data_IF_371488273338
#
_entry.id   IF_371488273338
#
_cell.length_a   1.000
_cell.length_b   1.000
_cell.length_c   1.000
_cell.angle_alpha   90.00
_cell.angle_beta   90.00
_cell.angle_gamma   90.00
#
_symmetry.space_group_name_H-M   'P 1'
#
loop_
_entity.id
_entity.type
_entity.pdbx_description
1 polymer ?
#
# COMPACT_ATOMS: atom_id res chain seq x y z
N UNK A 1 2.91 -7.66 -21.49
CA UNK A 1 2.76 -7.82 -20.36
C UNK A 1 1.54 -8.63 -19.94
N UNK A 2 1.75 -10.05 -19.56
CA UNK A 2 0.47 -10.09 -18.78
C UNK A 2 -0.28 -9.30 -18.21
N UNK A 3 -2.04 -9.55 -18.77
CA UNK A 3 -2.96 -8.24 -18.21
C UNK A 3 -2.54 -8.71 -16.74
N UNK A 4 -1.85 -7.12 -16.41
CA UNK A 4 -1.87 -6.62 -14.64
C UNK A 4 -3.17 -6.39 -14.39
N UNK A 5 -3.75 -6.65 -13.16
CA UNK A 5 -4.90 -6.21 -12.52
C UNK A 5 -4.61 -5.66 -11.36
N UNK A 6 -5.32 -4.62 -10.72
CA UNK A 6 -4.99 -4.64 -9.02
C UNK A 6 -6.52 -5.32 -8.64
N UNK A 7 -6.20 -5.89 -7.49
CA UNK A 7 -7.06 -6.74 -6.66
C UNK A 7 -7.98 -5.43 -5.60
N UNK A 8 -9.13 -4.86 -6.47
CA UNK A 8 -10.17 -4.02 -5.36
C UNK A 8 -11.05 -4.83 -4.97
N UNK A 9 -10.36 -6.48 -4.28
CA UNK A 9 -11.75 -7.25 -3.56
C UNK A 9 -11.35 -6.09 -1.72
N UNK A 10 -12.46 -5.94 -1.19
CA UNK A 10 -12.11 -5.06 -0.20
C UNK A 10 -11.61 -3.72 0.08
N UNK A 11 -11.80 -3.18 -1.68
CA UNK A 11 -11.40 -1.65 -1.60
C UNK A 11 -12.66 -0.54 -1.98
N UNK A 12 -12.36 -0.07 -1.14
CA UNK A 12 -13.73 1.01 -1.40
C UNK A 12 -13.45 2.12 -2.10
N UNK A 13 -13.68 2.37 -3.62
CA UNK A 13 -13.48 3.71 -4.23
C UNK A 13 -14.80 4.33 -3.74
N UNK A 14 -14.87 5.68 -2.68
CA UNK A 14 -15.76 6.46 -2.48
C UNK A 14 -15.75 7.91 -2.36
N UNK A 15 -16.75 8.69 -2.91
CA UNK A 15 -17.10 9.93 -2.93
C UNK A 15 -17.83 10.53 -0.94
N UNK A 16 -17.73 11.35 -0.71
CA UNK A 16 -18.03 12.03 0.22
C UNK A 16 -19.25 12.46 -0.33
N UNK A 17 -20.46 12.40 0.29
CA UNK A 17 -21.63 13.15 -0.29
C UNK A 17 -22.23 14.23 0.88
N UNK A 18 -22.20 15.55 0.66
CA UNK A 18 -22.86 16.02 1.60
C UNK A 18 -24.25 15.72 2.29
N UNK A 19 -24.21 15.86 3.60
CA UNK A 19 -25.32 15.68 4.26
C UNK A 19 -26.59 16.38 4.01
N UNK A 20 -27.76 16.41 3.49
CA UNK A 20 -28.64 17.18 3.16
C UNK A 20 -28.92 17.90 4.97
N UNK A 21 -29.45 19.57 4.23
CA UNK A 21 -29.91 19.90 5.38
C UNK A 21 -31.08 19.72 6.29
N UNK A 22 -30.39 19.37 7.68
CA UNK A 22 -31.59 19.21 8.53
C UNK A 22 -30.87 19.10 10.30
N UNK A 23 -29.87 19.25 10.42
CA UNK A 23 -29.18 19.81 12.39
C UNK A 23 -28.03 20.29 12.08
N UNK A 24 -27.36 21.42 12.27
CA UNK A 24 -26.34 21.91 12.77
C UNK A 24 -24.93 21.32 11.91
N UNK A 25 -25.26 21.56 10.30
CA UNK A 25 -23.81 21.77 9.67
C UNK A 25 -23.10 21.61 10.04
N UNK A 26 -22.11 20.55 10.44
CA UNK A 26 -20.83 20.77 10.38
C UNK A 26 -20.43 20.55 9.17
N UNK A 27 -19.68 21.70 8.31
CA UNK A 27 -18.99 21.68 6.81
C UNK A 27 -17.94 20.79 6.82
N UNK A 28 -18.15 19.64 6.77
CA UNK A 28 -16.92 18.48 6.11
C UNK A 28 -16.01 19.22 5.40
N UNK A 29 -15.11 20.52 5.99
CA UNK A 29 -13.95 21.10 5.39
C UNK A 29 -13.20 19.82 4.81
N UNK A 30 -12.99 19.02 4.12
CA UNK A 30 -12.09 18.16 3.98
C UNK A 30 -11.74 18.50 2.68
N UNK A 31 -10.20 18.69 2.46
CA UNK A 31 -9.78 19.07 1.04
C UNK A 31 -9.80 18.33 0.14
N UNK A 32 -10.21 16.97 0.58
CA UNK A 32 -10.73 15.38 -0.81
C UNK A 32 -11.63 15.21 -0.34
N UNK A 33 -12.57 15.12 -1.60
CA UNK A 33 -14.05 13.97 -1.36
C UNK A 33 -13.88 13.12 -2.10
N UNK A 34 -13.40 12.56 -2.98
CA UNK A 34 -12.83 11.57 -2.98
C UNK A 34 -11.81 10.25 -2.41
N UNK A 35 -12.04 9.10 -2.03
CA UNK A 35 -10.80 8.45 -1.45
C UNK A 35 -10.87 6.78 -1.52
N UNK A 36 -10.17 6.43 -1.00
CA UNK A 36 -9.61 4.45 -1.23
C UNK A 36 -9.60 4.40 0.30
N UNK A 37 -10.76 3.16 0.62
CA UNK A 37 -10.35 2.88 1.94
C UNK A 37 -10.49 1.10 1.58
N UNK A 38 -9.51 0.80 2.42
CA UNK A 38 -8.90 -0.48 2.35
C UNK A 38 -8.97 -1.40 3.55
N UNK A 39 -9.35 -2.57 3.98
CA UNK A 39 -8.96 -3.03 5.05
C UNK A 39 -7.95 -2.75 5.88
N UNK A 40 -8.64 -2.03 7.53
CA UNK A 40 -7.59 -2.22 8.61
C UNK A 40 -6.39 -2.89 9.20
N UNK A 41 -5.25 -2.92 9.08
CA UNK A 41 -4.35 -3.49 9.26
C UNK A 41 -4.12 -3.21 10.82
N UNK A 42 -4.12 -4.59 11.69
CA UNK A 42 -3.87 -4.25 13.04
C UNK A 42 -2.77 -3.37 12.91
N UNK A 43 -3.12 -1.71 13.90
CA UNK A 43 -2.00 -1.24 14.69
C UNK A 43 -2.35 -0.38 15.65
N UNK A 44 -2.63 -1.21 17.06
CA UNK A 44 -2.71 -0.93 18.37
C UNK A 44 -1.27 -1.56 18.65
N UNK A 45 -1.16 -0.78 19.99
CA UNK A 45 0.47 -0.42 20.37
C UNK A 45 0.99 -2.14 20.30
N UNK A 46 -0.12 -3.13 20.47
CA UNK A 46 0.67 -4.15 20.73
C UNK A 46 0.83 -4.68 19.21
N UNK A 47 0.51 -4.34 18.20
CA UNK A 47 1.00 -5.38 16.93
C UNK A 47 2.09 -4.78 16.48
N UNK A 48 2.86 -5.48 15.15
CA UNK A 48 3.98 -4.92 14.76
C UNK A 48 3.98 -3.97 14.15
N UNK A 49 5.06 -2.84 13.35
CA UNK A 49 4.84 -1.49 13.33
C UNK A 49 4.84 -1.88 12.15
N UNK A 50 3.99 -1.10 11.33
CA UNK A 50 4.46 -1.06 9.49
C UNK A 50 6.03 -0.77 9.36
N UNK A 51 6.50 -2.09 8.92
CA UNK A 51 7.59 -1.26 8.40
C UNK A 51 7.72 -1.54 6.57
N UNK A 52 8.74 -0.57 6.16
CA UNK A 52 9.58 -0.27 4.74
C UNK A 52 10.71 -1.50 4.32
N UNK A 53 10.10 -2.08 3.58
CA UNK A 53 11.57 -3.29 2.92
C UNK A 53 12.04 -2.50 1.75
N UNK A 54 10.78 -1.61 1.09
CA UNK A 54 11.98 -1.83 0.10
C UNK A 54 11.88 0.44 -0.56
N UNK A 55 12.34 0.38 -0.82
CA UNK A 55 12.32 2.38 -0.87
C UNK A 55 11.92 2.53 -2.71
N UNK A 56 11.51 4.26 -2.96
CA UNK A 56 11.39 4.32 -4.22
C UNK A 56 12.53 4.83 -4.85
N UNK A 57 14.12 5.22 -4.16
CA UNK A 57 14.52 5.13 -4.95
C UNK A 57 15.86 4.11 -4.83
N UNK A 58 16.01 3.74 -3.69
CA UNK A 58 16.65 2.37 -3.69
C UNK A 58 16.35 1.22 -2.72
N UNK A 59 16.51 0.12 -3.45
CA UNK A 59 15.54 -1.47 -2.24
C UNK A 59 16.25 -1.52 -1.28
N UNK A 60 17.15 -0.56 -0.66
CA UNK A 60 17.54 -0.91 0.76
C UNK A 60 18.52 -1.59 0.95
N UNK A 61 19.54 -1.45 2.40
CA UNK A 61 20.71 -2.79 2.39
C UNK A 61 20.10 -4.11 2.04
N UNK A 62 20.95 -5.02 1.73
CA UNK A 62 20.85 -6.46 1.44
C UNK A 62 20.50 -6.83 2.64
N UNK A 63 19.46 -7.86 3.08
CA UNK A 63 18.81 -8.24 4.35
C UNK A 63 20.15 -9.30 4.76
N UNK A 64 19.89 -9.21 6.14
CA UNK A 64 20.78 -10.33 6.94
C UNK A 64 20.33 -11.33 6.33
N UNK A 65 21.55 -12.71 7.12
CA UNK A 65 21.21 -13.87 7.21
C UNK A 65 19.80 -14.50 8.01
N UNK A 66 19.46 -13.87 8.47
CA UNK A 66 18.18 -14.56 9.54
C UNK A 66 16.66 -13.36 9.25
N UNK A 67 16.80 -12.69 7.86
CA UNK A 67 15.72 -12.16 7.80
C UNK A 67 15.02 -12.54 6.81
N UNK A 68 14.27 -13.54 6.84
CA UNK A 68 13.69 -14.38 5.70
C UNK A 68 12.21 -13.84 4.89
N UNK A 69 12.03 -12.44 5.33
CA UNK A 69 11.03 -12.02 5.00
C UNK A 69 11.34 -10.67 4.36
N UNK A 70 12.43 -10.13 4.29
CA UNK A 70 12.87 -9.27 3.86
C UNK A 70 13.92 -9.59 2.55
N UNK A 71 14.10 -10.91 2.97
CA UNK A 71 14.67 -11.82 1.78
C UNK A 71 13.50 -11.90 0.46
N UNK A 72 12.86 -12.31 1.16
CA UNK A 72 11.63 -13.16 0.29
C UNK A 72 10.71 -11.51 -0.76
N UNK A 73 10.71 -10.38 -0.09
CA UNK A 73 10.53 -9.17 -0.59
C UNK A 73 11.46 -8.95 -1.54
N UNK A 74 12.40 -8.24 -1.67
CA UNK A 74 13.62 -8.26 -2.22
C UNK A 74 13.71 -9.17 -3.55
N UNK A 75 13.99 -10.60 -3.46
CA UNK A 75 13.73 -11.56 -4.48
C UNK A 75 12.61 -11.43 -5.20
N UNK A 76 11.33 -11.08 -4.73
CA UNK A 76 10.06 -10.49 -5.16
C UNK A 76 10.58 -9.06 -6.48
N UNK A 77 10.91 -8.23 -5.59
CA UNK A 77 11.27 -6.81 -6.66
C UNK A 77 12.15 -7.16 -7.42
N UNK A 78 13.23 -8.59 -7.34
CA UNK A 78 13.79 -8.77 -8.45
C UNK A 78 13.35 -9.66 -9.33
N UNK A 79 12.45 -10.84 -8.45
CA UNK A 79 11.66 -11.68 -9.80
C UNK A 79 10.52 -10.80 -11.04
N UNK A 80 9.87 -9.64 -10.40
CA UNK A 80 9.20 -8.87 -11.11
C UNK A 80 9.92 -8.18 -12.32
N UNK A 81 11.06 -7.59 -11.54
CA UNK A 81 12.20 -6.66 -12.56
C UNK A 81 12.61 -8.03 -13.57
N UNK A 82 13.10 -9.13 -13.48
CA UNK A 82 13.26 -10.06 -15.01
C UNK A 82 12.39 -10.53 -15.56
N UNK A 83 10.54 -10.91 -14.90
CA UNK A 83 9.84 -11.69 -15.65
C UNK A 83 9.31 -10.66 -16.65
N UNK A 84 9.65 -9.45 -16.33
CA UNK A 84 8.70 -7.55 -16.85
C UNK A 84 10.02 -7.36 -18.46
N UNK A 85 10.94 -8.35 -18.52
CA UNK A 85 12.26 -7.66 -18.81
C UNK A 85 12.43 -6.71 -18.87
N UNK A 86 12.59 -6.21 -17.45
CA UNK A 86 13.31 -4.75 -16.67
C UNK A 86 12.11 -3.86 -17.70
N UNK A 87 11.08 -4.25 -17.60
CA UNK A 87 9.74 -3.10 -18.14
C UNK A 87 9.40 -2.66 -16.68
N UNK A 88 8.81 -2.98 -15.63
CA UNK A 88 8.47 -2.64 -14.61
C UNK A 88 9.59 -3.28 -13.34
N UNK A 89 9.55 -2.42 -11.79
CA UNK A 89 9.59 -2.75 -10.84
C UNK A 89 9.31 -2.49 -10.09
N UNK A 90 8.52 -2.94 -8.74
CA UNK A 90 7.55 -2.76 -7.89
C UNK A 90 8.93 -2.75 -6.68
N UNK A 91 8.25 -1.01 -6.11
CA UNK A 91 9.32 -0.30 -4.89
C UNK A 91 8.68 -0.21 -4.02
N UNK A 92 8.65 0.72 -2.85
CA UNK A 92 8.17 0.84 -1.66
C UNK A 92 7.36 -0.08 -0.90
N UNK A 93 7.98 -1.47 -1.03
CA UNK A 93 7.05 -2.76 -0.42
C UNK A 93 7.20 -2.35 1.47
N UNK A 94 6.16 -2.04 1.67
CA UNK A 94 5.55 -1.64 2.97
C UNK A 94 4.52 -2.77 3.61
N UNK A 95 4.60 -2.85 4.97
CA UNK A 95 3.62 -3.57 5.54
C UNK A 95 3.87 -4.19 6.88
N UNK A 96 3.14 -4.97 7.45
CA UNK A 96 3.36 -6.01 8.64
C UNK A 96 3.37 -6.87 9.08
#
# INVERSE_FOLDING_TARGET
LPDFHFNLEGVILGVLEPLEEGHNSVSLDVPFVHFIATRYLPCSPTDKPIQKFTGNVNCGAAPGPHDALTMAIHSFTHFVMVYTRKALVFCDLQGS
#
